data_IF_348264773945
#
_entry.id   IF_348264773945
#
_cell.length_a   1.000
_cell.length_b   1.000
_cell.length_c   1.000
_cell.angle_alpha   90.00
_cell.angle_beta   90.00
_cell.angle_gamma   90.00
#
_symmetry.space_group_name_H-M   'P 1'
#
loop_
_entity.id
_entity.type
_entity.pdbx_description
1 polymer ?
#
# COMPACT_ATOMS: atom_id res chain seq x y z
N UNK A 1 -12.21 14.86 24.87
CA UNK A 1 -12.19 14.42 23.88
C UNK A 1 -11.02 15.06 22.71
N UNK A 2 -11.48 16.97 22.98
CA UNK A 2 -10.42 17.67 22.01
C UNK A 2 -9.20 17.73 22.90
N UNK A 3 -9.26 17.33 24.08
CA UNK A 3 -7.21 16.97 24.51
C UNK A 3 -6.42 16.38 23.84
N UNK A 4 -7.24 15.11 23.47
CA UNK A 4 -6.22 14.07 23.07
C UNK A 4 -5.66 14.64 21.23
N UNK A 5 -6.49 15.16 20.75
CA UNK A 5 -6.52 15.63 19.40
C UNK A 5 -5.31 17.32 19.68
N UNK A 6 -5.42 17.82 20.76
CA UNK A 6 -3.99 19.00 21.18
C UNK A 6 -2.63 18.56 21.93
N UNK A 7 -2.88 16.72 22.01
CA UNK A 7 -1.61 16.07 22.02
C UNK A 7 -0.97 16.17 21.09
N UNK A 8 -1.47 15.84 19.52
CA UNK A 8 -0.52 14.83 18.68
C UNK A 8 -0.14 16.43 18.01
N UNK A 9 -0.36 18.02 18.30
CA UNK A 9 0.29 18.68 17.88
C UNK A 9 1.59 19.51 18.64
N UNK A 10 2.44 18.33 19.50
CA UNK A 10 3.55 18.60 20.43
C UNK A 10 3.24 19.83 21.46
N UNK A 11 4.19 19.51 22.44
CA UNK A 11 4.17 20.24 23.55
C UNK A 11 5.07 21.45 22.90
N UNK A 12 4.22 22.58 22.68
CA UNK A 12 4.33 23.95 22.40
C UNK A 12 5.67 24.79 23.53
N UNK A 13 6.62 24.48 22.92
CA UNK A 13 7.67 25.10 23.81
C UNK A 13 7.70 27.11 23.52
N UNK A 14 6.71 27.28 24.09
CA UNK A 14 6.92 28.79 24.50
C UNK A 14 7.91 29.46 24.67
N UNK A 15 8.74 29.93 24.44
CA UNK A 15 9.84 30.99 24.99
C UNK A 15 8.94 32.35 24.79
N UNK A 16 8.69 32.87 26.04
CA UNK A 16 8.10 34.10 26.40
C UNK A 16 9.75 34.87 26.50
N UNK A 17 9.68 36.16 25.80
CA UNK A 17 10.97 37.01 25.94
C UNK A 17 9.50 38.23 26.08
N UNK A 18 9.61 38.47 27.92
CA UNK A 18 8.97 40.10 27.95
C UNK A 18 10.37 41.16 28.29
N UNK A 19 9.81 42.52 27.61
CA UNK A 19 10.92 43.66 27.76
C UNK A 19 10.11 44.77 28.26
N UNK A 20 10.18 45.06 29.56
CA UNK A 20 9.82 45.95 30.24
C UNK A 20 10.31 47.11 29.63
N UNK A 21 9.57 48.14 28.89
CA UNK A 21 9.35 49.70 28.69
C UNK A 21 9.20 50.82 29.29
N UNK A 22 10.13 51.75 30.01
CA UNK A 22 9.86 52.46 31.29
C UNK A 22 8.37 53.55 30.58
N UNK A 23 7.18 53.46 30.58
CA UNK A 23 6.20 53.81 30.58
C UNK A 23 5.00 52.61 30.62
N UNK A 24 4.61 52.30 31.66
CA UNK A 24 3.51 51.24 32.02
C UNK A 24 2.95 50.45 31.19
N UNK A 25 3.29 50.15 30.38
CA UNK A 25 3.24 48.84 28.92
C UNK A 25 3.45 48.42 28.73
N UNK A 26 2.97 47.18 28.87
CA UNK A 26 3.72 45.72 28.66
C UNK A 26 3.18 45.12 27.22
N UNK A 27 3.65 45.28 26.00
CA UNK A 27 3.76 44.97 24.91
C UNK A 27 4.20 43.59 24.98
N UNK A 28 2.99 42.24 25.05
CA UNK A 28 3.55 41.07 24.73
C UNK A 28 3.83 39.88 23.40
N UNK A 29 4.87 40.66 22.52
CA UNK A 29 4.99 39.87 21.40
C UNK A 29 5.29 38.18 21.55
N UNK A 30 3.85 37.54 21.21
CA UNK A 30 3.87 36.42 20.52
C UNK A 30 4.46 35.66 19.49
N UNK A 31 6.01 35.47 19.20
CA UNK A 31 6.38 34.65 17.77
C UNK A 31 5.69 33.13 18.07
N UNK A 32 4.75 32.94 17.40
CA UNK A 32 4.72 31.73 16.93
C UNK A 32 5.35 30.68 16.55
N UNK A 33 6.45 30.10 16.45
CA UNK A 33 6.80 29.21 15.23
C UNK A 33 6.68 28.16 15.27
N UNK A 34 5.78 28.19 13.77
CA UNK A 34 4.45 26.66 13.45
C UNK A 34 5.70 25.84 12.89
N UNK A 35 6.49 24.93 14.20
CA UNK A 35 6.69 23.84 12.80
C UNK A 35 6.23 23.32 12.18
N UNK A 36 6.23 23.01 10.75
CA UNK A 36 5.57 22.43 9.91
C UNK A 36 6.04 20.55 10.53
N UNK A 37 5.01 20.21 10.54
CA UNK A 37 5.17 18.40 10.73
C UNK A 37 5.47 18.18 9.60
N UNK A 38 7.04 17.87 9.59
CA UNK A 38 7.79 17.17 8.44
C UNK A 38 6.98 15.51 8.61
N UNK A 39 5.85 15.51 7.61
CA UNK A 39 5.66 14.05 7.31
C UNK A 39 7.09 13.43 6.67
N UNK A 40 7.55 12.39 7.42
CA UNK A 40 8.61 11.82 6.44
C UNK A 40 7.58 10.83 5.55
N UNK A 41 7.29 11.17 4.59
CA UNK A 41 6.90 10.31 2.95
C UNK A 41 7.92 9.37 3.29
N UNK A 42 7.67 8.27 3.53
CA UNK A 42 9.02 7.55 2.92
C UNK A 42 8.64 6.54 1.67
N UNK A 43 9.40 7.05 0.58
CA UNK A 43 8.67 6.64 -0.97
C UNK A 43 9.07 4.95 -1.41
N UNK A 44 8.61 4.26 0.02
CA UNK A 44 8.47 3.00 -0.09
C UNK A 44 6.79 2.57 -0.63
N UNK A 45 7.44 2.52 -2.62
CA UNK A 45 6.71 1.76 -3.50
C UNK A 45 6.44 0.46 -2.77
N UNK A 46 4.75 0.12 -3.09
CA UNK A 46 4.21 -1.36 -3.07
C UNK A 46 4.40 -1.99 -4.39
N UNK A 47 5.34 -2.58 -4.30
CA UNK A 47 5.55 -3.32 -5.91
C UNK A 47 4.87 -4.89 -5.65
N UNK A 48 4.10 -5.22 -6.56
CA UNK A 48 3.68 -6.45 -6.78
C UNK A 48 3.94 -6.95 -8.27
N UNK A 49 4.26 -8.38 -8.38
CA UNK A 49 4.62 -8.64 -9.72
C UNK A 49 3.41 -9.90 -9.48
N UNK A 50 3.13 -9.91 -10.62
CA UNK A 50 1.93 -10.71 -11.40
C UNK A 50 2.39 -11.81 -12.69
N UNK A 51 2.07 -12.85 -11.86
CA UNK A 51 2.46 -14.06 -12.93
C UNK A 51 0.99 -14.51 -13.56
N UNK A 52 0.56 -14.63 -14.77
CA UNK A 52 -0.89 -14.84 -15.53
C UNK A 52 -0.37 -15.98 -16.15
N UNK A 53 -0.86 -17.01 -16.17
CA UNK A 53 -0.82 -18.44 -16.91
C UNK A 53 0.13 -19.10 -16.58
N UNK A 54 0.67 -20.34 -17.44
CA UNK A 54 1.41 -21.55 -17.03
C UNK A 54 2.92 -20.59 -17.13
N UNK A 55 3.14 -19.85 -18.39
CA UNK A 55 4.35 -19.39 -18.61
C UNK A 55 5.00 -18.33 -17.77
N UNK A 56 3.70 -17.50 -16.99
CA UNK A 56 3.52 -16.65 -16.54
C UNK A 56 4.04 -17.06 -14.88
N UNK A 57 4.19 -18.64 -14.46
CA UNK A 57 4.02 -19.15 -12.93
C UNK A 57 5.22 -19.18 -13.33
N UNK A 58 6.09 -20.00 -14.15
CA UNK A 58 7.41 -20.11 -14.04
C UNK A 58 8.27 -19.02 -13.73
N UNK A 59 8.11 -17.72 -14.45
CA UNK A 59 8.51 -16.74 -14.48
C UNK A 59 8.37 -16.41 -13.16
N UNK A 60 7.72 -16.04 -12.94
CA UNK A 60 7.17 -15.91 -11.32
C UNK A 60 7.70 -16.41 -10.01
N UNK A 61 7.77 -17.72 -10.31
CA UNK A 61 8.70 -18.83 -9.38
C UNK A 61 10.45 -17.97 -9.30
N UNK A 62 10.94 -17.43 -10.74
CA UNK A 62 12.20 -16.95 -10.26
C UNK A 62 12.33 -15.69 -9.94
N UNK A 63 11.49 -14.89 -10.25
CA UNK A 63 11.18 -13.64 -9.71
C UNK A 63 11.49 -13.89 -8.52
N UNK A 64 9.78 -14.49 -7.47
CA UNK A 64 10.31 -14.86 -6.24
C UNK A 64 11.31 -15.24 -5.32
N UNK A 65 12.61 -15.93 -5.90
CA UNK A 65 13.34 -16.31 -5.48
C UNK A 65 14.66 -15.02 -5.82
N UNK A 66 14.69 -14.38 -6.64
CA UNK A 66 15.37 -12.80 -6.80
C UNK A 66 14.98 -12.15 -5.88
N UNK A 67 14.13 -11.81 -5.89
CA UNK A 67 13.41 -10.56 -4.76
C UNK A 67 12.68 -10.76 -3.90
N UNK A 68 12.59 -11.73 -3.26
CA UNK A 68 11.27 -12.18 -1.92
C UNK A 68 10.89 -11.19 -1.25
N UNK A 69 12.01 -9.74 -1.42
CA UNK A 69 11.06 -9.01 -0.82
C UNK A 69 9.84 -8.29 -1.32
N UNK A 70 9.60 -8.58 -2.01
CA UNK A 70 7.94 -8.11 -3.11
C UNK A 70 6.91 -8.81 -2.68
N UNK A 71 5.58 -8.43 -3.59
CA UNK A 71 4.69 -9.35 -3.23
C UNK A 71 4.37 -9.73 -4.87
N UNK A 72 3.90 -11.20 -4.42
CA UNK A 72 3.92 -12.18 -5.90
C UNK A 72 3.07 -13.12 -5.71
N UNK A 73 2.11 -12.68 -6.65
CA UNK A 73 0.41 -13.19 -6.83
C UNK A 73 0.77 -13.84 -8.78
N UNK A 74 0.34 -15.20 -8.26
CA UNK A 74 -0.19 -16.23 -9.46
C UNK A 74 -1.42 -16.15 -9.79
N UNK A 75 -2.24 -15.90 -11.28
CA UNK A 75 -3.44 -15.68 -11.58
C UNK A 75 -3.28 -16.87 -12.60
N UNK A 76 -4.31 -18.04 -12.62
CA UNK A 76 -4.29 -18.84 -13.48
C UNK A 76 -5.50 -19.34 -13.74
N UNK A 77 -5.78 -20.41 -15.08
CA UNK A 77 -7.69 -20.76 -14.72
C UNK A 77 -7.55 -22.02 -14.99
N UNK A 78 -6.37 -22.48 -14.58
CA UNK A 78 -5.36 -24.43 -14.14
C UNK A 78 -5.49 -24.36 -12.86
N UNK A 79 -6.11 -24.58 -12.22
CA UNK A 79 -6.09 -25.08 -10.78
C UNK A 79 -5.06 -26.05 -10.05
N UNK A 80 -4.80 -27.20 -11.05
CA UNK A 80 -3.51 -28.05 -10.47
C UNK A 80 -2.11 -27.35 -10.97
N UNK A 81 -2.40 -26.69 -11.68
CA UNK A 81 -0.81 -25.50 -11.89
C UNK A 81 -0.71 -24.52 -10.67
N UNK A 82 -2.09 -24.03 -10.47
CA UNK A 82 -1.91 -23.44 -8.98
C UNK A 82 -1.11 -24.33 -7.51
N UNK A 83 -2.14 -24.97 -7.79
CA UNK A 83 -1.71 -26.54 -6.34
C UNK A 83 -0.44 -26.88 -6.00
N UNK A 84 0.35 -27.15 -7.47
CA UNK A 84 2.09 -27.05 -7.90
C UNK A 84 2.57 -25.95 -7.20
N UNK A 85 2.61 -24.65 -7.21
CA UNK A 85 3.16 -23.61 -6.79
C UNK A 85 2.90 -23.24 -5.28
N UNK A 86 4.25 -23.04 -4.86
CA UNK A 86 4.50 -22.34 -3.62
C UNK A 86 3.67 -20.67 -3.50
N UNK A 87 3.78 -20.18 -4.35
CA UNK A 87 3.30 -18.66 -4.56
C UNK A 87 1.91 -18.59 -4.31
N UNK A 88 1.51 -17.48 -3.79
CA UNK A 88 0.13 -17.09 -3.37
C UNK A 88 -0.54 -17.24 -4.89
N UNK A 89 -1.55 -18.49 -4.90
CA UNK A 89 -2.42 -18.08 -5.82
C UNK A 89 -4.04 -17.52 -6.19
N UNK A 90 -4.39 -16.63 -7.54
CA UNK A 90 -5.84 -16.73 -7.66
C UNK A 90 -6.26 -17.22 -8.90
N UNK A 91 -6.89 -18.68 -8.68
CA UNK A 91 -7.77 -19.07 -9.23
C UNK A 91 -8.89 -18.36 -10.14
N UNK A 92 -9.05 -18.62 -11.39
CA UNK A 92 -10.15 -17.88 -12.47
C UNK A 92 -10.75 -18.41 -13.18
N UNK A 93 -12.02 -18.29 -13.21
CA UNK A 93 -13.09 -19.51 -13.89
C UNK A 93 -14.01 -20.53 -13.42
N UNK A 94 -14.50 -20.92 -14.16
CA UNK A 94 -15.38 -21.96 -13.93
C UNK A 94 -14.94 -23.86 -14.08
N UNK A 95 -13.57 -23.55 -14.96
CA UNK A 95 -13.45 -24.98 -15.24
C UNK A 95 -11.97 -24.99 -14.77
N UNK A 96 -11.91 -26.02 -14.27
CA UNK A 96 -10.64 -26.43 -13.65
C UNK A 96 -9.03 -27.10 -13.89
N UNK A 97 -9.68 -27.28 -15.44
CA UNK A 97 -8.64 -27.69 -16.72
C UNK A 97 -7.67 -26.26 -17.49
N UNK A 98 -7.75 -25.20 -17.46
CA UNK A 98 -7.61 -24.04 -17.75
C UNK A 98 -8.18 -23.66 -18.79
N UNK A 99 -7.65 -22.22 -19.54
CA UNK A 99 -8.23 -22.00 -20.72
C UNK A 99 -7.57 -22.04 -21.88
N UNK A 100 -6.55 -23.23 -21.82
CA UNK A 100 -5.82 -24.04 -22.87
C UNK A 100 -5.18 -22.60 -24.40
N UNK A 101 -5.71 -22.78 -25.56
CA UNK A 101 -5.18 -21.80 -26.32
C UNK A 101 -6.40 -21.17 -26.72
N UNK A 102 -7.36 -20.89 -26.06
CA UNK A 102 -8.76 -20.01 -26.14
C UNK A 102 -9.14 -18.61 -25.24
N UNK A 103 -8.23 -17.74 -25.97
CA UNK A 103 -8.12 -16.66 -25.60
C UNK A 103 -9.49 -15.97 -24.42
N UNK A 104 -10.90 -16.18 -25.45
CA UNK A 104 -11.74 -15.88 -25.12
C UNK A 104 -12.41 -16.39 -23.31
N UNK A 105 -12.09 -17.77 -23.57
CA UNK A 105 -12.25 -18.26 -22.03
C UNK A 105 -11.46 -17.83 -21.09
N UNK A 106 -10.44 -17.47 -21.33
CA UNK A 106 -9.01 -16.98 -20.04
C UNK A 106 -10.04 -15.17 -20.17
N UNK A 107 -10.52 -14.56 -21.08
CA UNK A 107 -11.05 -13.21 -21.03
C UNK A 107 -12.28 -13.44 -20.03
N UNK A 108 -13.05 -14.55 -20.64
CA UNK A 108 -14.53 -14.74 -19.64
C UNK A 108 -14.01 -15.03 -18.12
N UNK A 109 -13.20 -16.14 -18.19
CA UNK A 109 -13.20 -16.52 -16.76
C UNK A 109 -12.50 -15.30 -15.86
N UNK A 110 -11.46 -14.61 -16.26
CA UNK A 110 -11.00 -13.29 -15.28
C UNK A 110 -12.24 -12.33 -15.15
N UNK A 111 -12.97 -11.90 -16.10
CA UNK A 111 -14.64 -11.05 -16.19
C UNK A 111 -15.56 -11.41 -15.33
N UNK A 112 -15.93 -12.82 -15.56
CA UNK A 112 -16.62 -13.75 -14.00
C UNK A 112 -16.23 -13.40 -12.49
N UNK A 113 -14.73 -13.55 -12.51
CA UNK A 113 -13.82 -13.74 -11.24
C UNK A 113 -14.10 -12.13 -10.96
N UNK A 114 -14.49 -11.10 -11.57
CA UNK A 114 -14.58 -9.53 -10.65
C UNK A 114 -15.53 -9.64 -10.46
N UNK A 115 -16.72 -10.44 -10.81
CA UNK A 115 -18.32 -10.03 -10.26
C UNK A 115 -18.36 -10.03 -8.63
N UNK A 116 -17.21 -10.53 -8.30
CA UNK A 116 -17.13 -10.63 -6.43
C UNK A 116 -17.84 -8.79 -6.11
N UNK A 117 -19.29 -8.43 -5.87
CA UNK A 117 -19.58 -7.26 -5.20
C UNK A 117 -20.74 -7.41 -4.54
N UNK A 118 -20.78 -8.27 -3.27
CA UNK A 118 -22.09 -7.89 -2.29
C UNK A 118 -22.10 -9.19 -1.34
#
# INVERSE_FOLDING_TARGET
MLDKILSLFGKQNTKIKSTTQPAGTQITTTTQEIAQPKVAISATSNIIFIGVGGAGANILQEISTALPQYQHILINTDKAALEKSSLKGLYIGDQENGAEEEPNIAVQAFTSSLQLVN
#
